data_IF_011938438126
#
_entry.id   IF_011938438126
#
_cell.length_a   1.000
_cell.length_b   1.000
_cell.length_c   1.000
_cell.angle_alpha   90.00
_cell.angle_beta   90.00
_cell.angle_gamma   90.00
#
_symmetry.space_group_name_H-M   'P 1'
#
loop_
_entity.id
_entity.type
_entity.pdbx_description
1 polymer ?
#
# COMPACT_ATOMS: atom_id res chain seq x y z
N UNK A 1 -22.58 -13.61 -1.78
CA UNK A 1 -21.84 -14.04 -0.60
C UNK A 1 -20.67 -13.22 -0.46
N UNK A 2 -20.40 -12.61 0.37
CA UNK A 2 -19.39 -12.07 0.78
C UNK A 2 -18.18 -13.06 0.58
N UNK A 3 -16.76 -12.72 -0.05
CA UNK A 3 -16.37 -13.47 0.09
C UNK A 3 -15.10 -13.65 1.56
N UNK A 4 -14.69 -14.86 1.21
CA UNK A 4 -13.89 -14.98 2.71
C UNK A 4 -12.12 -15.03 2.52
N UNK A 5 -11.53 -14.07 3.51
CA UNK A 5 -10.18 -13.53 3.29
C UNK A 5 -9.45 -14.32 4.96
N UNK A 6 -8.45 -14.65 4.54
CA UNK A 6 -7.17 -14.71 5.34
C UNK A 6 -6.47 -13.43 5.41
N UNK A 7 -5.65 -13.73 6.42
CA UNK A 7 -4.73 -12.39 6.68
C UNK A 7 -3.54 -13.10 6.95
N UNK A 8 -2.27 -12.98 6.63
CA UNK A 8 -1.26 -13.92 6.87
C UNK A 8 0.03 -12.81 7.42
N UNK A 9 0.00 -12.05 8.85
CA UNK A 9 0.87 -11.38 9.11
C UNK A 9 -0.19 -10.62 9.87
N UNK A 10 -0.56 -10.21 11.09
CA UNK A 10 -1.79 -9.23 11.75
C UNK A 10 -1.19 -8.28 12.53
N UNK A 11 0.14 -7.73 11.59
CA UNK A 11 0.67 -6.34 11.81
C UNK A 11 0.07 -4.93 11.50
N UNK A 12 1.11 -3.83 11.46
CA UNK A 12 0.12 -2.77 11.00
C UNK A 12 -0.59 -3.27 9.89
N UNK A 13 -0.48 -2.95 8.92
CA UNK A 13 -1.11 -3.32 7.38
C UNK A 13 -2.11 -4.32 7.47
N UNK A 14 -2.15 -5.73 8.05
CA UNK A 14 -2.55 -6.77 8.32
C UNK A 14 -4.10 -6.39 8.93
N UNK A 15 -3.92 -5.21 9.96
CA UNK A 15 -4.68 -4.85 10.95
C UNK A 15 -5.81 -3.54 10.32
N UNK A 16 -4.88 -2.63 9.54
CA UNK A 16 -5.19 -1.76 8.85
C UNK A 16 -6.19 -1.81 7.65
N UNK A 17 -6.26 -2.93 7.07
CA UNK A 17 -6.26 -3.94 6.17
C UNK A 17 -8.00 -4.22 6.44
N UNK A 18 -7.97 -5.00 7.89
CA UNK A 18 -9.10 -5.01 8.31
C UNK A 18 -10.43 -3.95 8.60
N UNK A 19 -9.64 -3.18 9.30
CA UNK A 19 -10.21 -1.93 9.68
C UNK A 19 -10.57 -1.17 8.65
N UNK A 20 -9.77 -1.28 7.59
CA UNK A 20 -10.64 -0.06 6.27
C UNK A 20 -11.89 -1.12 5.66
N UNK A 21 -11.80 -2.56 5.77
CA UNK A 21 -12.81 -3.40 5.19
C UNK A 21 -13.97 -3.48 6.37
N UNK A 22 -14.20 -2.79 7.59
CA UNK A 22 -15.00 -2.79 8.40
C UNK A 22 -16.49 -2.35 7.87
N UNK A 23 -17.44 -2.94 8.25
CA UNK A 23 -18.98 -2.15 7.55
C UNK A 23 -19.03 -2.51 5.88
N UNK A 24 -17.49 -3.12 5.00
CA UNK A 24 -18.14 -3.90 4.18
C UNK A 24 -18.98 -5.20 3.81
N UNK A 25 -19.99 -5.05 3.49
CA UNK A 25 -20.56 -6.38 3.56
C UNK A 25 -20.23 -7.42 2.31
N UNK A 26 -19.41 -7.00 1.49
CA UNK A 26 -18.74 -7.98 0.37
C UNK A 26 -17.51 -8.79 0.81
N UNK A 27 -16.93 -8.14 2.08
CA UNK A 27 -15.82 -9.08 2.31
C UNK A 27 -15.86 -9.81 4.18
N UNK A 28 -15.48 -10.81 3.99
CA UNK A 28 -15.45 -11.46 5.01
C UNK A 28 -14.18 -12.39 5.73
N UNK A 29 -13.74 -11.47 6.66
CA UNK A 29 -12.16 -11.94 7.31
C UNK A 29 -12.83 -12.97 7.83
N UNK A 30 -12.50 -14.30 8.09
CA UNK A 30 -12.50 -15.65 8.89
C UNK A 30 -11.45 -15.92 9.51
N UNK A 31 -10.12 -15.50 9.40
CA UNK A 31 -9.11 -16.15 10.00
C UNK A 31 -7.87 -14.83 9.70
N UNK A 32 -6.61 -14.50 10.97
CA UNK A 32 -5.66 -14.52 10.55
C UNK A 32 -4.60 -15.16 11.41
N UNK A 33 -3.33 -14.62 10.76
CA UNK A 33 -2.02 -15.76 11.24
C UNK A 33 -1.31 -14.46 11.92
N UNK A 34 -0.68 -14.93 13.01
CA UNK A 34 0.41 -14.29 13.72
C UNK A 34 0.83 -15.23 15.11
N UNK A 35 2.17 -15.30 15.35
CA UNK A 35 2.47 -15.61 16.54
C UNK A 35 2.68 -15.00 17.89
N UNK A 36 1.50 -14.17 17.83
CA UNK A 36 1.44 -13.35 18.78
C UNK A 36 -0.12 -13.74 19.69
N UNK A 37 -0.24 -13.68 20.83
CA UNK A 37 -1.63 -14.09 21.47
C UNK A 37 -2.95 -13.50 21.15
N UNK A 38 -3.74 -14.21 20.83
CA UNK A 38 -5.15 -13.60 20.50
C UNK A 38 -5.86 -12.14 21.46
N UNK A 39 -5.13 -12.48 22.16
CA UNK A 39 -5.28 -11.44 23.50
C UNK A 39 -4.75 -9.94 22.81
N UNK A 40 -3.25 -10.18 22.82
CA UNK A 40 -2.82 -8.92 22.00
C UNK A 40 -2.91 -8.31 21.16
N UNK A 41 -3.60 -9.38 20.02
CA UNK A 41 -4.10 -9.01 18.56
C UNK A 41 -5.19 -8.21 19.02
N UNK A 42 -6.09 -8.75 19.44
CA UNK A 42 -7.19 -7.56 19.88
C UNK A 42 -7.18 -6.29 20.38
N UNK A 43 -5.85 -6.86 21.38
CA UNK A 43 -5.47 -5.35 21.91
C UNK A 43 -5.15 -4.18 21.07
N UNK A 44 -3.88 -4.82 20.03
CA UNK A 44 -3.54 -3.79 18.86
C UNK A 44 -4.53 -3.45 18.10
N UNK A 45 -5.92 -4.25 17.66
CA UNK A 45 -6.18 -4.13 16.75
C UNK A 45 -7.82 -3.12 17.08
N UNK A 46 -7.62 -3.17 18.97
CA UNK A 46 -8.62 -1.93 19.42
C UNK A 46 -7.77 -0.94 19.73
N UNK A 47 -6.74 -0.43 19.83
CA UNK A 47 -6.18 0.52 20.35
C UNK A 47 -5.28 0.60 19.01
N UNK A 48 -4.85 2.28 18.95
CA UNK A 48 -4.05 2.29 18.17
C UNK A 48 -3.03 3.71 18.12
N UNK A 49 -2.51 3.82 18.06
CA UNK A 49 -1.66 5.40 18.33
C UNK A 49 -1.57 6.00 17.56
N UNK A 50 -1.53 5.99 15.52
CA UNK A 50 -1.99 6.65 14.60
C UNK A 50 -3.62 6.82 14.29
N UNK A 51 -3.95 5.77 14.47
CA UNK A 51 -5.75 6.06 13.65
C UNK A 51 -6.61 6.40 14.94
N UNK A 52 -6.04 5.79 15.75
CA UNK A 52 -7.18 6.24 16.99
C UNK A 52 -8.17 4.62 17.56
N UNK A 53 -8.31 4.48 18.39
CA UNK A 53 -9.21 3.64 19.13
C UNK A 53 -10.63 3.50 18.11
N UNK A 54 -10.62 1.93 17.72
CA UNK A 54 -11.57 1.20 17.31
C UNK A 54 -13.15 1.37 18.11
N UNK A 55 -14.41 1.88 17.31
CA UNK A 55 -15.72 2.04 18.49
C UNK A 55 -15.86 0.61 18.61
N UNK A 56 -15.82 -0.50 17.81
CA UNK A 56 -16.06 -1.36 17.74
C UNK A 56 -15.90 -2.98 18.69
N UNK A 57 -16.91 -3.46 19.17
CA UNK A 57 -16.22 -4.57 20.82
C UNK A 57 -15.53 -5.37 19.87
N UNK A 58 -14.05 -5.48 20.83
CA UNK A 58 -13.35 -6.18 20.33
C UNK A 58 -12.97 -7.38 21.56
N UNK A 59 -13.18 -8.23 21.79
CA UNK A 59 -12.52 -9.27 22.48
C UNK A 59 -11.65 -10.19 22.00
N UNK A 60 -11.32 -11.30 22.44
CA UNK A 60 -10.36 -12.27 22.24
C UNK A 60 -10.96 -14.16 23.07
N UNK A 61 -11.05 -14.68 22.54
CA UNK A 61 -10.60 -15.75 23.22
C UNK A 61 -8.99 -16.99 22.71
N UNK A 62 -9.31 -18.47 23.12
CA UNK A 62 -8.20 -18.70 23.25
C UNK A 62 -7.39 -18.75 21.91
N UNK A 63 -8.21 -19.09 20.96
CA UNK A 63 -7.86 -19.19 19.26
C UNK A 63 -8.51 -18.02 18.38
N UNK A 64 -9.02 -17.20 18.61
CA UNK A 64 -9.76 -16.64 18.16
C UNK A 64 -9.81 -15.29 18.47
N UNK A 65 -10.36 -13.85 17.63
CA UNK A 65 -10.60 -12.80 17.95
C UNK A 65 -12.59 -12.35 17.67
N UNK A 66 -12.72 -11.30 18.52
CA UNK A 66 -14.11 -10.69 17.78
C UNK A 66 -14.17 -9.36 17.27
N UNK A 67 -14.98 -8.81 16.66
CA UNK A 67 -15.33 -7.70 16.39
C UNK A 67 -16.55 -7.59 15.98
N UNK A 68 -17.50 -7.05 16.83
CA UNK A 68 -19.08 -7.14 17.15
C UNK A 68 -19.65 -7.87 17.13
N UNK A 69 -19.05 -9.02 17.79
CA UNK A 69 -19.75 -10.85 18.16
C UNK A 69 -18.85 -11.47 16.98
N UNK A 70 -18.55 -11.04 15.57
CA UNK A 70 -18.18 -11.89 14.36
C UNK A 70 -16.75 -12.69 15.19
N UNK A 71 -16.82 -13.57 14.96
CA UNK A 71 -15.17 -15.08 15.24
C UNK A 71 -14.11 -14.55 14.25
N UNK A 72 -13.09 -14.41 14.61
CA UNK A 72 -12.10 -14.65 13.11
C UNK A 72 -11.36 -15.28 14.09
N UNK A 73 -11.00 -17.19 12.96
CA UNK A 73 -9.83 -17.56 13.78
C UNK A 73 -8.21 -16.81 13.62
N UNK A 74 -7.49 -17.27 15.38
CA UNK A 74 -6.49 -17.17 14.93
C UNK A 74 -5.35 -18.38 15.15
N UNK A 75 -4.45 -17.99 14.10
CA UNK A 75 -3.17 -18.98 13.87
C UNK A 75 -2.71 -18.87 14.19
N UNK A 76 -1.28 -19.65 14.97
CA UNK A 76 0.02 -18.96 15.11
C UNK A 76 0.62 -20.27 14.60
N UNK A 77 1.21 -19.96 13.44
CA UNK A 77 2.23 -20.96 12.41
C UNK A 77 3.10 -19.96 11.62
N UNK A 78 4.44 -20.62 12.06
CA UNK A 78 5.15 -19.85 10.95
C UNK A 78 5.44 -20.07 9.27
N UNK A 79 5.10 -21.13 9.15
CA UNK A 79 5.46 -21.92 8.21
C UNK A 79 3.69 -21.85 7.28
N UNK A 80 3.74 -20.97 6.26
CA UNK A 80 2.56 -20.92 5.58
C UNK A 80 1.93 -21.81 4.82
N UNK A 81 2.99 -23.07 4.55
CA UNK A 81 2.47 -24.24 3.81
C UNK A 81 1.43 -24.87 4.96
N UNK A 82 1.80 -25.08 6.22
CA UNK A 82 1.12 -25.63 7.43
C UNK A 82 -0.11 -24.94 8.24
N UNK A 83 -0.73 -23.58 6.89
CA UNK A 83 -1.93 -22.65 7.75
C UNK A 83 -2.96 -23.25 7.18
N UNK A 84 -3.89 -23.66 7.83
CA UNK A 84 -5.39 -24.73 7.46
C UNK A 84 -6.68 -23.86 7.06
N UNK A 85 -6.11 -22.69 5.52
CA UNK A 85 -7.01 -21.84 5.35
C UNK A 85 -8.16 -22.79 5.00
N UNK A 86 -8.47 -24.03 4.42
CA UNK A 86 -9.38 -24.67 4.06
C UNK A 86 -10.13 -24.70 5.44
N UNK A 87 -9.88 -24.96 6.30
CA UNK A 87 -10.72 -25.15 7.20
C UNK A 87 -11.72 -23.99 7.79
N UNK A 88 -11.27 -22.87 7.52
CA UNK A 88 -12.25 -21.54 7.26
C UNK A 88 -12.84 -21.09 6.55
N UNK A 89 -12.23 -21.85 4.86
CA UNK A 89 -13.06 -21.78 3.30
C UNK A 89 -12.56 -20.44 3.00
N UNK A 90 -11.17 -19.76 3.58
CA UNK A 90 -10.40 -18.66 3.54
C UNK A 90 -10.57 -19.30 1.56
N UNK A 91 -10.90 -17.92 0.26
CA UNK A 91 -10.65 -17.80 -0.89
C UNK A 91 -9.50 -16.70 -1.33
N UNK A 92 -9.11 -15.99 -0.71
CA UNK A 92 -8.28 -14.70 -0.79
C UNK A 92 -7.40 -14.87 0.56
N UNK A 93 -6.39 -14.93 0.23
CA UNK A 93 -5.10 -14.65 1.71
C UNK A 93 -4.44 -13.14 1.20
N UNK A 94 -4.58 -12.38 1.83
CA UNK A 94 -3.65 -11.33 1.95
C UNK A 94 -2.45 -11.49 2.99
N UNK A 95 -0.99 -12.01 2.23
CA UNK A 95 0.04 -11.91 2.69
C UNK A 95 0.63 -10.74 2.70
N UNK A 96 0.61 -9.97 4.39
CA UNK A 96 1.38 -8.70 5.19
C UNK A 96 2.32 -9.06 6.43
N UNK A 97 3.02 -10.22 5.97
CA UNK A 97 4.29 -10.52 7.36
C UNK A 97 5.37 -9.86 6.55
N UNK A 98 5.64 -9.39 5.74
CA UNK A 98 6.95 -8.58 5.32
C UNK A 98 8.50 -10.10 4.80
N UNK A 99 7.77 -11.79 4.87
CA UNK A 99 8.76 -12.71 4.89
C UNK A 99 8.37 -13.05 3.31
N UNK A 100 7.21 -13.04 2.74
CA UNK A 100 6.64 -13.93 2.08
C UNK A 100 6.44 -13.40 0.47
N UNK A 101 7.81 -12.67 0.74
CA UNK A 101 7.56 -11.42 -0.53
C UNK A 101 7.92 -11.86 -2.39
N UNK A 102 9.14 -13.21 -1.84
CA UNK A 102 8.77 -13.93 -2.69
C UNK A 102 7.52 -14.69 -3.37
N UNK A 103 6.65 -14.86 -4.30
CA UNK A 103 5.76 -15.48 -5.02
C UNK A 103 5.98 -17.12 -5.07
N UNK A 104 6.89 -17.25 -5.26
CA UNK A 104 7.78 -18.87 -5.00
C UNK A 104 7.33 -19.86 -3.02
N UNK A 105 7.40 -18.74 -2.28
CA UNK A 105 7.12 -18.82 -1.23
C UNK A 105 5.82 -18.24 -0.91
N UNK A 106 5.20 -17.21 -1.31
CA UNK A 106 3.71 -16.94 -1.10
C UNK A 106 2.95 -18.28 -1.48
N UNK A 107 2.90 -18.88 -1.98
CA UNK A 107 2.41 -20.06 -3.05
C UNK A 107 1.76 -20.65 -2.06
N UNK A 108 2.96 -21.29 -1.19
CA UNK A 108 2.12 -21.98 -0.32
C UNK A 108 0.49 -21.60 0.59
N UNK A 109 0.21 -20.80 0.06
CA UNK A 109 -1.12 -20.76 0.56
C UNK A 109 -2.18 -20.74 -0.48
N UNK A 110 -1.68 -21.04 -1.59
CA UNK A 110 -2.52 -21.34 -2.46
C UNK A 110 -3.29 -23.36 -2.23
N UNK A 111 -4.16 -23.17 -2.53
CA UNK A 111 -4.60 -24.79 -1.72
C UNK A 111 -6.52 -24.64 -2.27
N UNK A 112 -7.10 -25.63 -1.84
CA UNK A 112 -8.22 -25.95 -2.00
C UNK A 112 -8.99 -25.17 -2.16
N UNK A 113 -9.22 -24.03 -1.40
CA UNK A 113 -10.10 -23.22 -0.90
C UNK A 113 -9.67 -22.04 -0.85
N UNK A 114 -7.97 -21.56 -0.99
CA UNK A 114 -8.02 -20.34 -1.35
C UNK A 114 -7.37 -20.47 -2.88
N UNK A 115 -7.74 -19.29 -3.57
CA UNK A 115 -7.40 -19.49 -5.38
C UNK A 115 -6.63 -17.88 -5.60
N UNK A 116 -6.69 -16.89 -4.63
CA UNK A 116 -5.91 -15.93 -4.99
C UNK A 116 -4.93 -15.21 -3.86
N UNK A 117 -4.07 -15.08 -3.80
CA UNK A 117 -2.73 -14.70 -2.94
C UNK A 117 -2.75 -12.98 -2.96
N UNK A 118 -2.86 -12.26 -2.58
CA UNK A 118 -2.47 -11.04 -2.34
C UNK A 118 -1.23 -9.95 -1.60
N UNK A 119 -0.23 -10.06 -1.85
CA UNK A 119 1.25 -9.82 -1.28
C UNK A 119 1.19 -8.18 -1.13
N UNK A 120 1.35 -7.83 0.20
CA UNK A 120 1.23 -6.20 0.39
C UNK A 120 2.07 -5.83 0.42
N UNK A 121 2.97 -5.96 -0.42
CA UNK A 121 4.68 -5.31 -0.70
C UNK A 121 5.22 -5.46 -1.96
N UNK A 122 6.26 -4.89 -2.71
CA UNK A 122 6.85 -5.15 -3.63
C UNK A 122 7.04 -6.53 -3.49
N UNK A 123 6.89 -7.12 -4.69
CA UNK A 123 7.34 -8.70 -4.64
C UNK A 123 8.29 -9.01 -5.74
N UNK A 124 8.51 -10.80 -5.77
CA UNK A 124 9.50 -11.03 -6.52
C UNK A 124 8.59 -12.37 -7.43
N UNK A 125 8.62 -12.59 -8.73
CA UNK A 125 8.59 -13.88 -9.32
C UNK A 125 6.75 -13.93 -8.95
N UNK A 126 6.40 -12.55 -9.10
CA UNK A 126 4.58 -13.05 -8.95
C UNK A 126 4.20 -12.73 -10.12
N UNK A 127 3.06 -13.18 -10.55
CA UNK A 127 2.12 -13.26 -11.84
C UNK A 127 1.95 -12.23 -12.33
N UNK A 128 1.47 -10.91 -11.25
CA UNK A 128 1.46 -9.62 -11.66
C UNK A 128 1.64 -9.07 -10.64
N UNK A 129 2.42 -7.34 -10.75
CA UNK A 129 1.89 -6.48 -10.14
C UNK A 129 1.04 -5.85 -10.44
N UNK A 130 0.28 -5.52 -9.48
CA UNK A 130 -1.09 -4.34 -9.89
C UNK A 130 -1.28 -2.98 -8.66
N UNK A 131 -1.25 -1.95 -9.72
CA UNK A 131 -1.99 -0.71 -9.08
C UNK A 131 -3.54 -0.05 -9.49
N UNK A 132 -4.24 -0.03 -8.45
CA UNK A 132 -5.52 0.12 -8.87
C UNK A 132 -5.80 1.75 -10.00
N UNK A 133 -6.54 1.88 -10.92
CA UNK A 133 -6.05 3.10 -11.66
C UNK A 133 -5.55 3.35 -12.55
N UNK A 134 -4.61 2.08 -12.84
CA UNK A 134 -2.95 2.48 -13.43
C UNK A 134 -3.09 1.31 -14.51
N UNK A 135 -2.94 -0.12 -13.96
CA UNK A 135 -2.38 -0.99 -14.94
C UNK A 135 -3.60 -2.33 -14.76
N UNK A 136 -4.92 -2.29 -14.12
CA UNK A 136 -5.90 -3.14 -13.40
C UNK A 136 -6.76 -3.97 -15.02
N UNK A 137 -6.25 -3.27 -16.27
CA UNK A 137 -6.74 -3.56 -17.02
C UNK A 137 -5.92 -5.02 -17.60
N UNK A 138 -4.55 -5.10 -17.08
CA UNK A 138 -3.95 -5.77 -17.59
C UNK A 138 -3.87 -7.45 -16.65
N UNK A 139 -5.21 -7.09 -15.99
CA UNK A 139 -5.17 -8.58 -14.69
C UNK A 139 -6.08 -9.61 -15.80
N UNK A 140 -5.81 -11.10 -15.75
CA UNK A 140 -6.20 -12.15 -15.79
C UNK A 140 -6.92 -13.22 -14.84
N UNK A 141 -7.44 -13.34 -14.33
CA UNK A 141 -8.21 -14.00 -13.31
C UNK A 141 -7.74 -15.39 -13.77
N UNK A 142 -7.51 -15.83 -14.92
CA UNK A 142 -7.01 -17.43 -15.24
C UNK A 142 -5.72 -17.48 -15.00
N UNK A 143 -4.87 -16.84 -15.22
CA UNK A 143 -3.62 -16.57 -15.04
C UNK A 143 -3.00 -15.81 -13.63
N UNK A 144 -3.65 -15.31 -13.24
CA UNK A 144 -3.01 -14.22 -12.14
C UNK A 144 -3.27 -14.85 -10.61
N UNK A 145 -2.69 -15.56 -10.07
CA UNK A 145 -3.18 -16.43 -8.74
C UNK A 145 -2.06 -15.67 -7.44
N UNK A 146 -0.92 -14.92 -7.94
CA UNK A 146 -0.07 -14.51 -6.80
C UNK A 146 0.14 -12.90 -7.51
N UNK A 147 -0.34 -11.88 -6.43
CA UNK A 147 -0.65 -10.43 -7.19
C UNK A 147 -0.43 -9.66 -5.62
N UNK A 148 1.41 -9.05 -6.35
CA UNK A 148 1.71 -8.35 -5.73
C UNK A 148 0.36 -6.40 -5.85
N UNK A 149 0.39 -6.22 -4.31
CA UNK A 149 -0.29 -5.02 -4.67
C UNK A 149 0.80 -3.38 -4.80
N UNK A 150 2.24 -3.93 -5.24
CA UNK A 150 3.22 -2.93 -5.02
C UNK A 150 3.66 -2.18 -3.14
N UNK A 151 3.87 -1.00 -3.68
CA UNK A 151 4.18 -0.98 -2.04
C UNK A 151 3.57 0.83 -1.97
N UNK A 152 3.57 1.33 -0.96
CA UNK A 152 2.42 2.77 -0.69
C UNK A 152 3.30 3.81 -1.45
N UNK A 153 4.01 4.12 -1.59
CA UNK A 153 5.38 4.62 -2.60
C UNK A 153 5.27 4.33 -3.80
N UNK A 154 5.05 3.44 -4.74
CA UNK A 154 4.39 2.91 -5.98
C UNK A 154 2.62 3.33 -6.04
N UNK A 155 2.10 3.15 -5.26
CA UNK A 155 0.50 3.50 -5.39
C UNK A 155 0.29 5.14 -5.25
N UNK A 156 1.31 5.63 -4.56
CA UNK A 156 0.99 7.30 -4.94
C UNK A 156 1.45 7.88 -6.39
N UNK A 157 2.77 7.50 -6.38
CA UNK A 157 3.78 7.78 -7.72
C UNK A 157 3.29 7.48 -9.05
N UNK A 158 2.28 6.11 -8.83
CA UNK A 158 1.79 5.66 -10.17
C UNK A 158 1.13 6.47 -10.80
N UNK A 159 -0.24 6.71 -10.49
CA UNK A 159 -1.57 7.49 -10.94
C UNK A 159 -0.78 9.34 -11.17
N UNK A 160 0.21 9.81 -10.47
CA UNK A 160 0.83 10.99 -10.96
C UNK A 160 1.77 10.73 -12.31
N UNK A 161 2.02 9.75 -11.97
CA UNK A 161 3.31 9.95 -13.91
C UNK A 161 2.11 8.86 -14.54
N UNK A 162 1.05 8.32 -14.67
CA UNK A 162 0.18 8.40 -15.46
C UNK A 162 0.08 9.80 -16.13
N UNK A 163 -0.90 10.12 -15.47
CA UNK A 163 -1.53 11.77 -15.79
C UNK A 163 -0.23 12.52 -16.48
N UNK A 164 0.89 12.47 -15.99
CA UNK A 164 2.60 13.33 -16.53
C UNK A 164 2.36 12.79 -17.72
N UNK A 165 2.52 11.32 -18.09
CA UNK A 165 2.67 10.56 -19.60
C UNK A 165 1.70 10.94 -20.79
N UNK A 166 0.40 11.13 -20.51
CA UNK A 166 -0.78 11.87 -21.22
C UNK A 166 -0.75 13.24 -21.28
N UNK A 167 -0.27 13.93 -20.27
CA UNK A 167 -0.34 15.45 -21.10
C UNK A 167 1.01 15.84 -21.66
N UNK A 168 1.97 15.58 -20.25
CA UNK A 168 3.59 16.28 -21.32
C UNK A 168 4.61 15.53 -21.51
N UNK A 169 4.27 13.79 -21.75
CA UNK A 169 5.66 13.11 -21.62
C UNK A 169 6.31 13.17 -20.56
N UNK A 170 7.08 12.10 -20.25
CA UNK A 170 8.21 12.11 -19.30
C UNK A 170 9.78 11.69 -20.18
N UNK A 171 10.86 12.19 -20.05
CA UNK A 171 11.80 12.02 -20.58
C UNK A 171 12.72 11.22 -20.04
N UNK A 172 12.83 12.28 -18.66
CA UNK A 172 13.66 11.52 -17.34
C UNK A 172 12.96 11.85 -16.14
N UNK A 173 13.02 11.43 -14.95
CA UNK A 173 13.07 12.00 -13.54
C UNK A 173 13.86 11.34 -12.69
N UNK A 174 13.62 12.31 -10.98
CA UNK A 174 14.08 11.69 -9.77
C UNK A 174 13.38 11.92 -8.97
N UNK A 175 12.84 10.75 -8.43
CA UNK A 175 12.15 11.06 -7.00
C UNK A 175 12.36 10.88 -5.52
N UNK A 176 12.38 11.96 -5.02
CA UNK A 176 12.82 11.47 -3.41
C UNK A 176 11.43 11.22 -2.74
N UNK A 177 11.48 9.94 -1.94
CA UNK A 177 9.90 9.88 -1.24
C UNK A 177 10.45 10.37 0.34
N UNK A 178 9.91 11.97 1.17
CA UNK A 178 9.98 12.12 2.31
C UNK A 178 8.94 11.19 3.31
N UNK A 179 9.47 10.23 3.44
CA UNK A 179 8.49 9.10 3.99
C UNK A 179 8.41 8.82 6.05
N UNK A 180 8.08 8.81 6.28
CA UNK A 180 7.81 8.42 7.62
C UNK A 180 8.33 7.40 7.84
N UNK A 181 8.73 7.12 9.40
CA UNK A 181 9.89 5.50 9.76
C UNK A 181 8.47 4.76 9.75
N UNK A 182 9.43 3.40 9.44
CA UNK A 182 8.56 1.87 9.77
C UNK A 182 9.48 1.35 10.10
N UNK A 183 8.47 -0.15 10.83
CA UNK A 183 8.64 -1.16 11.60
C UNK A 183 10.14 -1.66 11.21
N UNK A 184 10.43 -1.50 9.93
CA UNK A 184 11.81 -2.04 9.32
C UNK A 184 12.86 -1.05 9.96
N UNK A 185 12.65 0.14 10.60
CA UNK A 185 13.32 1.21 11.21
C UNK A 185 13.57 0.66 12.93
N UNK A 186 14.67 1.37 13.62
CA UNK A 186 14.84 1.11 14.99
C UNK A 186 14.77 1.90 15.70
N UNK A 187 14.47 1.90 17.14
CA UNK A 187 14.11 3.35 18.09
C UNK A 187 15.45 3.89 18.19
N UNK A 188 16.45 3.04 18.94
CA UNK A 188 17.89 3.39 19.00
C UNK A 188 18.84 2.78 18.43
N UNK A 189 20.26 3.58 18.51
CA UNK A 189 20.76 2.70 17.35
C UNK A 189 21.40 1.15 17.79
N UNK A 190 21.06 0.27 16.89
CA UNK A 190 21.02 -1.27 17.11
C UNK A 190 21.67 -1.66 15.64
N UNK A 191 22.38 -3.02 15.26
CA UNK A 191 22.62 -3.76 14.27
C UNK A 191 21.72 -3.99 13.50
N UNK A 192 22.01 -3.72 11.82
CA UNK A 192 20.91 -3.65 10.92
C UNK A 192 21.89 -3.64 9.54
N UNK A 193 21.37 -4.54 8.82
CA UNK A 193 22.33 -4.59 7.22
C UNK A 193 22.13 -3.48 6.35
N UNK A 194 21.02 -1.95 6.81
CA UNK A 194 21.31 -1.31 6.26
C UNK A 194 22.25 -0.15 7.63
N UNK A 195 23.11 -0.12 6.98
CA UNK A 195 24.20 0.98 8.12
C UNK A 195 23.05 2.01 8.66
N UNK A 196 22.64 3.02 7.81
CA UNK A 196 21.88 4.34 8.08
C UNK A 196 20.86 3.75 8.71
N UNK A 197 19.80 2.92 8.74
CA UNK A 197 18.74 2.26 9.40
C UNK A 197 18.80 1.77 10.38
N UNK A 198 20.17 1.65 10.92
CA UNK A 198 20.54 1.49 11.97
C UNK A 198 20.84 2.43 12.90
N UNK A 199 20.19 3.41 12.75
CA UNK A 199 20.38 4.65 13.38
C UNK A 199 18.74 4.63 14.21
N UNK A 200 18.28 5.50 15.31
CA UNK A 200 17.57 6.35 16.06
C UNK A 200 15.96 6.97 15.18
N UNK A 201 15.40 6.09 14.34
CA UNK A 201 14.16 6.76 13.82
C UNK A 201 13.28 7.94 14.15
N UNK A 202 13.16 7.75 15.13
CA UNK A 202 12.56 9.22 15.85
C UNK A 202 12.93 10.30 16.00
N UNK A 203 14.70 10.36 15.72
CA UNK A 203 15.47 11.48 15.76
C UNK A 203 15.80 11.62 14.42
N UNK A 204 16.31 11.17 13.62
CA UNK A 204 17.14 11.42 12.82
C UNK A 204 16.23 11.16 11.32
N UNK A 205 16.78 12.41 10.01
CA UNK A 205 16.94 12.10 8.84
C UNK A 205 17.63 11.48 8.59
N UNK A 206 16.68 9.56 7.69
CA UNK A 206 17.29 8.79 7.39
C UNK A 206 17.50 8.82 6.04
N UNK A 207 18.11 9.44 5.22
CA UNK A 207 18.41 8.17 3.31
C UNK A 207 18.64 7.19 3.25
N UNK A 208 17.94 6.57 2.36
CA UNK A 208 17.54 4.66 2.68
C UNK A 208 17.20 4.95 1.24
N UNK A 209 17.46 3.45 0.48
CA UNK A 209 16.97 3.10 -0.72
C UNK A 209 15.48 3.06 -1.09
N UNK A 210 14.91 2.91 -2.17
CA UNK A 210 13.55 3.03 -2.37
C UNK A 210 14.18 2.32 -3.54
N UNK A 211 12.94 1.13 -4.10
CA UNK A 211 12.60 0.44 -5.50
C UNK A 211 11.34 0.81 -5.76
N UNK A 212 10.96 1.85 -5.30
CA UNK A 212 9.43 2.21 -5.51
C UNK A 212 9.39 2.75 -7.15
N UNK A 213 10.54 3.99 -7.25
CA UNK A 213 10.66 4.40 -8.66
C UNK A 213 10.83 3.17 -9.94
N UNK A 214 12.05 2.24 -9.61
CA UNK A 214 12.04 1.68 -10.68
C UNK A 214 10.76 0.56 -10.85
N UNK A 215 9.74 -0.16 -9.64
CA UNK A 215 8.76 -1.05 -9.55
C UNK A 215 7.82 -0.40 -10.54
N UNK A 216 7.79 1.03 -10.72
CA UNK A 216 7.30 1.57 -12.17
C UNK A 216 6.85 1.30 -13.16
N UNK A 217 7.63 0.39 -13.58
CA UNK A 217 7.95 -0.02 -14.77
C UNK A 217 7.25 -1.47 -15.43
N UNK A 218 7.00 -1.90 -13.71
CA UNK A 218 6.30 -2.86 -14.02
C UNK A 218 4.61 -2.90 -14.29
N UNK A 219 4.27 -1.34 -13.74
CA UNK A 219 2.94 -1.09 -13.94
C UNK A 219 2.63 -0.39 -15.06
N UNK A 220 3.93 0.84 -15.35
CA UNK A 220 4.00 1.27 -16.41
C UNK A 220 5.23 1.03 -17.25
N UNK A 221 5.15 0.43 -18.20
CA UNK A 221 6.54 -0.21 -18.85
C UNK A 221 6.99 1.09 -19.63
N UNK A 222 6.59 1.61 -19.89
CA UNK A 222 7.06 3.02 -20.07
C UNK A 222 8.12 4.30 -19.96
N UNK A 223 8.11 3.70 -18.39
CA UNK A 223 8.64 4.50 -17.47
C UNK A 223 10.23 3.78 -17.05
N UNK A 224 10.55 2.92 -18.10
CA UNK A 224 11.35 1.88 -17.74
C UNK A 224 12.70 2.88 -18.14
N UNK A 225 13.92 2.87 -17.29
CA UNK A 225 14.81 3.40 -17.32
C UNK A 225 14.91 4.71 -17.20
N UNK A 226 13.41 5.54 -17.48
CA UNK A 226 13.43 6.67 -17.21
C UNK A 226 13.42 7.68 -16.19
N UNK A 227 12.85 6.64 -14.72
CA UNK A 227 13.15 7.07 -13.04
C UNK A 227 13.72 6.54 -12.37
N UNK A 228 13.83 6.94 -11.30
CA UNK A 228 15.39 6.44 -10.41
C UNK A 228 15.32 7.61 -8.99
N UNK A 229 15.43 6.88 -7.94
CA UNK A 229 15.23 7.60 -6.78
C UNK A 229 15.37 6.91 -5.28
N UNK A 230 14.80 7.10 -4.38
CA UNK A 230 15.39 7.31 -3.06
C UNK A 230 14.44 7.70 -2.15
N UNK A 231 14.08 7.05 -0.43
CA UNK A 231 13.64 7.67 0.36
C UNK A 231 14.47 8.58 1.55
N UNK A 232 13.82 9.58 1.44
CA UNK A 232 14.06 9.86 2.87
C UNK A 232 13.50 9.66 4.46
N UNK A 233 13.85 8.69 5.19
CA UNK A 233 13.18 8.37 6.25
C UNK A 233 12.78 9.58 7.18
N UNK A 234 11.79 10.21 8.04
CA UNK A 234 11.84 11.45 8.85
C UNK A 234 11.23 11.14 9.91
N UNK A 235 11.82 11.79 11.17
CA UNK A 235 10.73 11.63 12.58
C UNK A 235 9.13 12.05 12.61
N UNK A 236 8.50 11.56 11.56
CA UNK A 236 7.30 11.26 11.36
C UNK A 236 6.48 9.91 11.51
N UNK A 237 5.63 9.44 12.75
CA UNK A 237 4.93 8.36 12.59
C UNK A 237 4.07 7.70 11.21
N UNK A 238 3.86 8.60 10.96
CA UNK A 238 2.74 8.43 9.70
C UNK A 238 3.09 9.43 8.39
N UNK A 239 2.25 9.33 7.31
CA UNK A 239 1.97 10.33 6.33
C UNK A 239 3.32 10.52 5.73
N UNK A 240 3.33 10.58 4.29
CA UNK A 240 4.55 10.27 3.45
C UNK A 240 4.42 11.46 2.36
N UNK A 241 5.29 11.90 1.65
CA UNK A 241 5.17 12.88 0.56
C UNK A 241 5.97 12.24 -0.52
N UNK A 242 5.68 11.98 -2.07
CA UNK A 242 6.70 12.19 -2.99
C UNK A 242 6.73 13.60 -3.77
N UNK A 243 8.14 13.61 -4.31
CA UNK A 243 8.51 15.03 -5.05
C UNK A 243 9.07 14.07 -6.05
N UNK A 244 8.89 14.36 -6.94
CA UNK A 244 9.05 13.92 -8.40
C UNK A 244 9.58 15.82 -9.22
N UNK A 245 11.04 15.32 -9.42
CA UNK A 245 11.45 16.46 -10.21
C UNK A 245 11.44 15.65 -12.07
N UNK A 246 10.74 16.24 -12.95
CA UNK A 246 11.00 15.36 -13.93
C UNK A 246 11.08 16.34 -15.53
N UNK A 247 11.72 15.59 -16.35
CA UNK A 247 12.10 16.63 -17.62
C UNK A 247 10.29 16.30 -18.65
N UNK A 248 9.61 17.44 -18.76
CA UNK A 248 8.71 17.00 -19.53
C UNK A 248 9.49 17.17 -21.36
N UNK A 249 8.42 16.20 -22.14
CA UNK A 249 8.61 16.27 -23.23
C UNK A 249 7.90 16.96 -24.15
N UNK A 250 7.13 17.90 -23.70
CA UNK A 250 6.42 18.91 -23.79
C UNK A 250 6.20 19.95 -23.20
N UNK A 251 6.23 21.18 -23.62
CA UNK A 251 6.35 22.76 -22.85
C UNK A 251 4.50 22.48 -21.80
N UNK A 252 5.01 22.68 -20.38
CA UNK A 252 3.45 23.05 -20.37
C UNK A 252 3.67 24.12 -19.14
N UNK A 253 2.16 24.16 -18.54
CA UNK A 253 2.18 25.37 -17.87
C UNK A 253 1.63 24.64 -15.99
N UNK A 254 2.08 25.49 -14.86
CA UNK A 254 1.60 25.17 -13.82
C UNK A 254 -0.01 24.83 -13.79
N UNK A 255 -0.68 25.46 -14.52
CA UNK A 255 -2.15 25.64 -14.56
C UNK A 255 -2.63 24.11 -15.49
N UNK A 256 -2.01 24.23 -16.83
CA UNK A 256 -2.22 22.69 -17.48
C UNK A 256 -2.05 21.85 -16.38
N UNK A 257 -0.16 21.56 -15.94
CA UNK A 257 -0.94 20.29 -15.38
C UNK A 257 -1.69 20.00 -14.09
N UNK A 258 -1.74 21.56 -13.51
CA UNK A 258 -2.96 21.01 -12.10
C UNK A 258 -4.17 20.66 -12.75
N UNK A 259 -4.69 21.84 -13.90
CA UNK A 259 -5.84 21.13 -14.71
C UNK A 259 -5.93 19.58 -15.24
N UNK A 260 -5.10 19.04 -15.16
CA UNK A 260 -4.91 17.51 -16.11
C UNK A 260 -5.26 16.46 -14.60
N UNK A 261 -4.63 16.91 -13.46
CA UNK A 261 -4.75 16.31 -12.32
C UNK A 261 -6.47 16.38 -11.93
N UNK A 262 -6.73 17.60 -12.01
CA UNK A 262 -8.07 17.62 -11.08
C UNK A 262 -8.92 17.04 -12.14
N UNK A 263 -8.50 16.84 -13.50
CA UNK A 263 -9.49 16.30 -14.34
C UNK A 263 -9.73 14.43 -14.08
N UNK A 264 -8.18 13.93 -13.82
CA UNK A 264 -8.23 12.95 -13.98
C UNK A 264 -8.97 12.38 -12.11
N UNK A 265 -8.49 13.17 -11.39
CA UNK A 265 -9.15 13.22 -10.16
C UNK A 265 -10.83 12.49 -10.08
N UNK A 266 -11.28 13.12 -10.89
CA UNK A 266 -12.92 13.44 -10.80
C UNK A 266 -13.08 12.27 -11.81
N UNK A 267 -12.13 11.74 -12.57
CA UNK A 267 -12.67 10.85 -14.07
C UNK A 267 -12.04 9.50 -13.61
N UNK A 268 -11.05 9.16 -14.52
CA UNK A 268 -10.46 7.49 -14.51
C UNK A 268 -9.47 7.35 -13.04
N UNK A 269 -9.29 7.81 -12.49
CA UNK A 269 -8.72 7.96 -10.96
C UNK A 269 -9.50 8.80 -9.74
N UNK A 270 -10.70 8.62 -10.23
CA UNK A 270 -11.36 8.88 -8.99
C UNK A 270 -11.73 7.89 -8.12
N UNK A 271 -11.69 8.41 -6.55
CA UNK A 271 -11.01 7.23 -5.56
C UNK A 271 -9.35 6.85 -5.11
N UNK A 272 -8.56 7.24 -6.34
CA UNK A 272 -7.27 7.03 -6.27
C UNK A 272 -6.52 8.23 -5.77
N UNK A 273 -6.63 8.94 -7.02
CA UNK A 273 -6.07 10.55 -6.89
C UNK A 273 -7.02 11.37 -6.62
N UNK A 274 -6.11 12.26 -5.76
CA UNK A 274 -6.94 13.63 -5.30
C UNK A 274 -5.92 14.97 -5.37
N UNK A 275 -6.30 16.11 -5.75
CA UNK A 275 -5.77 17.12 -5.65
C UNK A 275 -5.95 18.37 -4.46
N UNK A 276 -5.21 18.72 -3.95
CA UNK A 276 -5.16 19.91 -2.45
C UNK A 276 -5.20 21.22 -3.00
N UNK A 277 -5.64 21.75 -2.86
CA UNK A 277 -5.27 23.57 -3.45
C UNK A 277 -5.19 24.31 -1.60
N UNK A 278 -5.29 23.54 -0.36
CA UNK A 278 -4.98 24.07 0.67
C UNK A 278 -3.49 24.13 0.85
N UNK A 279 -2.86 24.95 1.63
CA UNK A 279 -1.33 24.50 2.29
C UNK A 279 -1.50 24.01 4.10
N UNK A 280 -1.49 22.57 3.31
CA UNK A 280 -1.67 21.24 4.76
C UNK A 280 -0.24 21.39 4.70
N UNK A 281 -0.19 20.45 6.01
CA UNK A 281 0.81 19.36 6.04
C UNK A 281 0.69 18.14 6.55
N UNK A 282 1.10 17.30 6.52
CA UNK A 282 1.26 15.68 6.93
C UNK A 282 0.26 15.23 7.96
N UNK A 283 0.09 15.63 9.18
CA UNK A 283 -1.01 15.82 9.89
C UNK A 283 -2.37 15.45 8.91
N UNK A 284 -2.56 16.90 8.73
CA UNK A 284 -3.63 16.90 7.60
C UNK A 284 -4.24 15.47 6.74
N UNK A 285 -3.15 14.70 6.24
CA UNK A 285 -3.42 13.73 5.42
C UNK A 285 -3.74 12.30 6.25
N UNK A 286 -3.84 12.39 7.36
CA UNK A 286 -3.80 11.38 8.23
C UNK A 286 -5.15 10.64 8.30
N UNK A 287 -5.28 9.36 7.61
CA UNK A 287 -6.47 8.63 7.96
C UNK A 287 -7.08 8.74 6.46
N UNK A 288 -6.04 9.75 5.18
CA UNK A 288 -6.94 9.61 3.98
C UNK A 288 -7.14 8.67 3.33
N UNK A 289 -7.88 8.11 2.72
CA UNK A 289 -8.12 6.79 1.70
C UNK A 289 -7.39 7.15 0.83
N UNK A 290 -6.91 8.46 -0.16
CA UNK A 290 -6.61 7.93 -1.70
C UNK A 290 -5.01 7.54 -1.55
N UNK A 291 -4.90 7.15 -2.84
CA UNK A 291 -3.22 6.53 -2.63
C UNK A 291 -2.58 8.00 -3.42
N UNK A 292 -2.83 9.25 -3.75
CA UNK A 292 -2.09 9.97 -4.00
C UNK A 292 -2.76 11.46 -3.59
N UNK A 293 -2.35 12.48 -2.96
CA UNK A 293 -2.79 13.15 -3.41
C UNK A 293 -2.17 14.50 -3.73
N UNK A 294 -1.86 15.24 -4.80
CA UNK A 294 -1.64 16.23 -5.46
C UNK A 294 -1.50 17.60 -4.48
N UNK A 295 -0.49 17.93 -4.38
CA UNK A 295 -0.34 19.54 -3.67
C UNK A 295 0.16 20.76 -5.32
N UNK A 296 -1.73 20.96 -5.68
CA UNK A 296 -0.84 22.03 -6.84
C UNK A 296 -1.01 23.09 -6.34
N UNK A 297 -0.62 23.90 -4.91
CA UNK A 297 0.22 24.96 -4.61
C UNK A 297 1.98 24.87 -5.02
N UNK A 298 2.25 23.57 -5.12
CA UNK A 298 3.66 23.15 -4.80
C UNK A 298 4.54 23.17 -6.32
N UNK A 299 3.30 22.72 -6.96
CA UNK A 299 3.71 22.29 -8.26
C UNK A 299 4.68 23.45 -9.18
N UNK A 300 5.60 22.99 -9.67
CA UNK A 300 6.21 23.75 -10.23
C UNK A 300 6.98 23.87 -11.65
N UNK A 301 7.17 24.71 -12.58
CA UNK A 301 7.20 24.82 -13.85
C UNK A 301 9.04 25.75 -14.16
N UNK A 302 9.69 25.17 -14.69
CA UNK A 302 10.98 26.05 -14.94
C UNK A 302 11.70 25.40 -16.25
N UNK A 303 11.26 25.89 -17.66
CA UNK A 303 11.71 25.46 -18.83
C UNK A 303 11.23 24.36 -19.14
N UNK A 304 11.73 23.23 -19.21
CA UNK A 304 10.86 21.76 -19.31
C UNK A 304 10.93 20.83 -18.28
N UNK A 305 11.79 21.77 -17.11
CA UNK A 305 11.77 20.71 -15.43
C UNK A 305 10.64 21.20 -14.60
N UNK A 306 9.67 19.84 -14.25
CA UNK A 306 8.65 19.89 -13.73
C UNK A 306 8.89 19.32 -12.46
N UNK A 307 8.63 20.08 -11.39
CA UNK A 307 8.16 19.38 -10.04
C UNK A 307 7.04 19.06 -9.61
N UNK A 308 6.74 17.70 -9.35
CA UNK A 308 5.42 17.27 -8.70
C UNK A 308 5.22 17.13 -7.10
N UNK A 309 4.79 17.25 -5.95
CA UNK A 309 4.35 16.66 -4.96
C UNK A 309 3.18 16.29 -4.75
N UNK A 310 2.89 14.75 -4.12
CA UNK A 310 2.06 14.21 -4.00
C UNK A 310 2.28 13.98 -2.41
N UNK A 311 1.34 13.90 -1.49
CA UNK A 311 1.19 13.11 -0.06
C UNK A 311 0.07 11.77 -0.01
N UNK A 312 0.68 11.06 0.53
CA UNK A 312 -0.32 9.59 0.96
C UNK A 312 -0.12 9.19 2.24
N UNK A 313 -1.01 8.94 3.03
CA UNK A 313 -1.27 8.14 3.91
C UNK A 313 -0.67 6.75 3.60
N UNK A 314 0.60 6.83 4.11
CA UNK A 314 1.09 5.43 3.55
C UNK A 314 0.67 4.18 3.97
N UNK A 315 0.47 3.78 5.91
CA UNK A 315 -0.52 3.19 5.80
C UNK A 315 -2.01 2.65 5.71
N UNK A 316 -3.02 3.86 5.50
CA UNK A 316 -4.17 3.74 5.72
C UNK A 316 -4.72 3.83 4.30
N UNK A 317 -4.24 4.68 3.46
CA UNK A 317 -4.34 5.06 2.30
C UNK A 317 -4.23 3.09 0.95
N UNK A 318 -2.80 2.98 2.08
CA UNK A 318 -2.50 1.53 0.84
C UNK A 318 -3.36 0.07 1.49
N UNK A 319 -3.74 0.90 2.71
CA UNK A 319 -4.75 -0.63 3.54
C UNK A 319 -6.06 -0.68 2.85
N UNK A 320 -6.52 0.82 2.38
CA UNK A 320 -7.64 1.11 1.54
C UNK A 320 -7.45 0.45 0.08
N UNK A 321 -6.23 0.49 -0.43
CA UNK A 321 -6.01 -0.33 -1.85
C UNK A 321 -5.82 -1.26 -2.15
N UNK A 322 -5.53 -2.17 -0.92
CA UNK A 322 -5.76 -4.06 -0.68
C UNK A 322 -6.61 -4.44 -0.65
N UNK A 323 -7.81 -3.46 0.23
CA UNK A 323 -8.87 -3.69 0.25
C UNK A 323 -10.16 -3.78 -0.77
N UNK A 324 -9.73 -2.08 -1.74
CA UNK A 324 -9.98 -2.37 -3.23
C UNK A 324 -9.50 -3.41 -4.06
N UNK A 325 -8.67 -3.71 -4.01
CA UNK A 325 -7.74 -5.25 -4.84
C UNK A 325 -8.73 -6.25 -4.75
N UNK A 326 -9.27 -6.58 -3.22
CA UNK A 326 -10.06 -7.43 -3.44
C UNK A 326 -11.31 -7.65 -3.72
N UNK A 327 -11.71 -6.58 -3.84
CA UNK A 327 -13.36 -6.20 -3.99
C UNK A 327 -12.87 -6.61 -5.75
N UNK A 328 -12.15 -6.15 -6.07
CA UNK A 328 -11.57 -5.80 -7.78
C UNK A 328 -11.56 -7.43 -8.41
N UNK A 329 -10.70 -8.36 -7.47
CA UNK A 329 -10.43 -9.46 -8.15
C UNK A 329 -11.78 -10.49 -7.47
N UNK A 330 -12.55 -10.14 -6.63
CA UNK A 330 -14.23 -10.63 -6.70
C UNK A 330 -14.96 -10.17 -7.77
N UNK A 331 -14.92 -8.99 -8.42
CA UNK A 331 -15.79 -8.20 -9.16
C UNK A 331 -15.18 -9.37 -10.71
N UNK A 332 -14.01 -9.87 -11.31
CA UNK A 332 -13.31 -10.13 -12.00
C UNK A 332 -13.50 -12.01 -12.00
N UNK A 333 -14.07 -12.51 -10.98
CA UNK A 333 -14.29 -13.67 -10.73
C UNK A 333 -13.55 -14.80 -10.33
N UNK A 334 -12.80 -14.00 -9.65
CA UNK A 334 -11.14 -14.61 -8.64
C UNK A 334 -10.48 -15.61 -9.52
#
# INVERSE_FOLDING_TARGET
MAVKVGINGFGRIGRNVLRAALGNPEIDFVAVNDLTSPATLAHLLKYDSILGNLKNDITSGDDFITVDGKKIKVFSERDPAKLDWASVGAQIVVESTGFFTDANKAKAHLGATVKKVIISAPASNEDITLVLGVNQDKYDASKHNIISNASCTTNCLAPVVKVILETTGLVSGIMTTIHSYTNDQVILDTPHKDLRRARAAALSMIPSSTGAAKALKLVIPETAGKLDGFAIRVPTPNVSIVDLTYIAEKPTTVAELNAAFVAASKGELKGILGVDSNELVSSDFKGNKLSSIVDAPLTKVVGNSVKVLSWYDNEWGYSNRVVDLIGFLVEKGL
#
